data_IF_467806527217
#
_entry.id   IF_467806527217
#
_cell.length_a   1.000
_cell.length_b   1.000
_cell.length_c   1.000
_cell.angle_alpha   90.00
_cell.angle_beta   90.00
_cell.angle_gamma   90.00
#
_symmetry.space_group_name_H-M   'P 1'
#
loop_
_entity.id
_entity.type
_entity.pdbx_description
1 polymer ?
#
# COMPACT_ATOMS: atom_id res chain seq x y z
N UNK A 1 -5.30 8.89 -20.66
CA UNK A 1 -5.06 8.69 -19.21
C UNK A 1 -6.57 8.47 -18.93
N UNK A 2 -6.56 8.34 -17.99
CA UNK A 2 -7.67 7.18 -17.85
C UNK A 2 -8.10 8.22 -16.34
N UNK A 3 -9.44 8.94 -16.31
CA UNK A 3 -9.93 9.31 -15.22
C UNK A 3 -11.08 8.42 -14.37
N UNK A 4 -11.65 9.42 -13.00
CA UNK A 4 -12.15 8.56 -12.16
C UNK A 4 -11.36 7.69 -10.76
N UNK A 5 -10.15 8.35 -11.07
CA UNK A 5 -9.36 8.06 -9.26
C UNK A 5 -10.38 8.68 -8.51
N UNK A 6 -10.63 8.24 -7.17
CA UNK A 6 -11.69 8.73 -5.96
C UNK A 6 -10.73 8.23 -4.65
N UNK A 7 -10.93 8.52 -3.62
CA UNK A 7 -10.84 8.13 -2.38
C UNK A 7 -9.86 7.42 -2.19
N UNK A 8 -8.33 7.80 -3.12
CA UNK A 8 -7.09 7.73 -2.83
C UNK A 8 -6.86 7.24 -1.40
N UNK A 9 -6.64 6.53 -1.28
CA UNK A 9 -5.81 5.65 0.03
C UNK A 9 -4.44 5.78 0.14
N UNK A 10 -3.36 5.44 -1.20
CA UNK A 10 -2.11 5.06 -1.19
C UNK A 10 -2.00 5.07 -2.46
N UNK A 11 -0.56 5.34 -2.73
CA UNK A 11 0.26 5.14 -4.21
C UNK A 11 1.49 4.62 -3.96
N UNK A 12 2.08 3.71 -4.68
CA UNK A 12 3.64 2.69 -4.38
C UNK A 12 4.02 2.63 -6.03
N UNK A 13 5.45 3.22 -6.23
CA UNK A 13 6.06 2.55 -7.19
C UNK A 13 6.39 0.86 -6.75
N UNK A 14 6.00 0.01 -7.68
CA UNK A 14 6.60 -1.15 -7.32
C UNK A 14 7.13 -1.92 -9.13
N UNK A 15 8.62 -2.09 -8.99
CA UNK A 15 9.18 -2.19 -10.92
C UNK A 15 8.71 -1.41 -11.49
N UNK A 16 8.25 -1.54 -12.35
CA UNK A 16 7.76 -1.01 -13.71
C UNK A 16 6.40 -0.55 -13.55
N UNK A 17 5.95 -0.01 -12.50
CA UNK A 17 4.42 0.05 -12.21
C UNK A 17 4.01 0.59 -11.01
N UNK A 18 2.92 1.64 -10.93
CA UNK A 18 2.18 1.95 -9.61
C UNK A 18 1.21 1.07 -9.55
N UNK A 19 1.07 1.29 -8.04
CA UNK A 19 -0.29 0.76 -7.56
C UNK A 19 -0.98 1.67 -6.80
N UNK A 20 -1.68 1.37 -6.86
CA UNK A 20 -2.76 2.68 -6.29
C UNK A 20 -4.31 2.00 -6.00
N UNK A 21 -4.56 2.59 -4.26
CA UNK A 21 -6.09 2.06 -4.37
C UNK A 21 -6.86 2.95 -4.10
N UNK A 22 -7.74 2.93 -4.86
CA UNK A 22 -9.15 4.33 -5.19
C UNK A 22 -10.04 3.26 -4.80
N UNK A 23 -11.47 3.82 -4.28
CA UNK A 23 -12.30 3.68 -3.94
C UNK A 23 -12.32 1.94 -3.52
N UNK A 24 -11.56 1.71 -2.62
CA UNK A 24 -11.40 0.86 -1.82
C UNK A 24 -11.10 -0.22 -2.60
N UNK A 25 -10.25 -0.04 -3.28
CA UNK A 25 -9.63 -1.54 -4.35
C UNK A 25 -8.51 -0.80 -4.70
N UNK A 26 -7.83 -2.10 -4.87
CA UNK A 26 -6.36 -2.04 -5.87
C UNK A 26 -5.90 -2.05 -7.27
N UNK A 27 -4.99 -1.45 -7.38
CA UNK A 27 -5.12 -1.34 -8.91
C UNK A 27 -3.38 -1.44 -9.25
N UNK A 28 -3.19 -2.07 -10.38
CA UNK A 28 -2.03 -2.05 -10.78
C UNK A 28 -2.42 -0.66 -12.44
N UNK A 29 -1.42 -0.29 -12.54
CA UNK A 29 -1.59 0.73 -13.74
C UNK A 29 0.54 0.89 -14.48
N UNK A 30 0.09 0.63 -15.86
CA UNK A 30 1.22 0.45 -16.80
C UNK A 30 1.69 1.92 -16.60
N UNK A 31 2.77 2.21 -17.67
CA UNK A 31 3.76 3.41 -17.69
C UNK A 31 3.03 4.79 -19.17
N UNK A 32 2.10 3.67 -19.78
CA UNK A 32 1.05 4.32 -20.08
C UNK A 32 -0.33 4.85 -19.75
N UNK A 33 -0.59 4.48 -18.79
CA UNK A 33 -1.65 4.84 -18.17
C UNK A 33 -2.85 3.50 -18.52
N UNK A 34 -2.70 2.75 -18.68
CA UNK A 34 -3.89 1.42 -18.28
C UNK A 34 -3.51 0.76 -16.93
N UNK A 35 -4.81 0.60 -16.55
CA UNK A 35 -5.20 -0.41 -15.20
C UNK A 35 -5.88 -0.94 -15.65
N UNK A 36 -5.67 -2.41 -14.23
CA UNK A 36 -7.02 -3.16 -14.25
C UNK A 36 -7.05 -3.52 -12.21
N UNK A 37 -7.79 -3.69 -11.91
CA UNK A 37 -8.11 -4.20 -10.40
C UNK A 37 -7.49 -5.36 -10.06
N UNK A 38 -6.75 -5.41 -8.99
CA UNK A 38 -6.33 -6.34 -8.26
C UNK A 38 -7.74 -7.04 -7.10
N UNK A 39 -8.42 -6.26 -7.02
CA UNK A 39 -9.21 -7.10 -5.80
C UNK A 39 -9.61 -5.61 -4.71
N UNK A 40 -10.64 -5.68 -3.88
CA UNK A 40 -10.69 -5.04 -3.09
C UNK A 40 -11.28 -5.03 -1.34
N UNK A 41 -11.81 -4.51 -0.74
CA UNK A 41 -11.97 -4.93 0.69
C UNK A 41 -10.69 -3.74 1.05
N UNK A 42 -10.29 -2.87 0.66
CA UNK A 42 -9.79 -2.33 1.53
C UNK A 42 -10.01 -1.11 1.94
N UNK A 43 -10.14 -0.50 3.30
CA UNK A 43 -11.00 0.26 3.91
C UNK A 43 -9.88 1.24 4.72
N UNK A 44 -10.43 2.32 5.24
CA UNK A 44 -9.55 3.38 5.89
C UNK A 44 -8.31 3.36 5.79
N UNK A 45 -7.62 3.55 4.94
CA UNK A 45 -5.88 3.34 4.44
C UNK A 45 -5.43 4.48 5.00
N UNK A 46 -4.44 3.79 5.83
CA UNK A 46 -3.01 5.02 6.53
C UNK A 46 -2.11 5.05 5.75
N UNK A 47 -1.92 4.16 4.46
CA UNK A 47 -0.76 4.70 3.95
C UNK A 47 -0.21 3.49 3.19
N UNK A 48 0.54 3.34 1.97
CA UNK A 48 1.16 2.29 0.98
C UNK A 48 2.37 2.53 0.77
N UNK A 49 3.25 1.38 0.95
CA UNK A 49 4.58 1.51 0.42
C UNK A 49 5.22 0.16 -0.29
N UNK A 50 5.79 -0.10 -1.31
CA UNK A 50 6.74 -1.14 -1.64
C UNK A 50 7.99 -1.24 -0.86
N UNK A 51 8.03 -2.41 -0.60
CA UNK A 51 9.23 -2.79 -0.51
C UNK A 51 9.80 -4.35 -0.92
N UNK A 52 10.96 -4.27 -1.17
CA UNK A 52 11.32 -5.72 -2.47
C UNK A 52 10.16 -5.68 -3.13
N UNK A 53 9.77 -6.70 -3.39
CA UNK A 53 8.67 -7.34 -4.23
C UNK A 53 7.40 -7.54 -3.77
N UNK A 54 6.93 -6.72 -2.66
CA UNK A 54 5.62 -6.50 -2.12
C UNK A 54 4.99 -5.39 -2.07
N UNK A 55 3.97 -5.12 -1.61
CA UNK A 55 3.07 -3.95 -1.10
C UNK A 55 3.02 -4.23 0.72
N UNK A 56 2.70 -3.02 1.04
CA UNK A 56 2.75 -3.30 2.38
C UNK A 56 1.81 -1.97 2.53
N UNK A 57 0.28 -2.82 3.11
CA UNK A 57 -1.04 -1.65 2.88
C UNK A 57 -1.30 -1.52 4.71
N UNK A 58 -1.59 -0.45 5.17
CA UNK A 58 -2.46 -0.25 6.28
C UNK A 58 -3.80 -0.05 6.09
N UNK A 59 -4.62 -0.71 6.59
CA UNK A 59 -5.62 -0.61 6.32
C UNK A 59 -6.87 -1.21 7.15
N UNK A 60 -7.60 -0.52 7.82
CA UNK A 60 -8.75 -0.91 9.07
C UNK A 60 -7.84 -1.10 10.09
N UNK A 61 -7.15 -0.42 10.44
CA UNK A 61 -6.18 -0.94 11.28
C UNK A 61 -5.07 -2.19 12.08
N UNK A 62 -5.06 -2.64 10.63
CA UNK A 62 -3.91 -3.80 10.41
C UNK A 62 -3.12 -3.91 9.19
N UNK A 63 -2.04 -3.87 9.53
CA UNK A 63 -0.99 -4.29 8.27
C UNK A 63 -1.16 -4.74 7.28
N UNK A 64 -1.12 -5.18 6.59
CA UNK A 64 -1.24 -6.39 5.64
C UNK A 64 0.11 -6.27 4.18
N UNK A 65 1.00 -7.49 4.36
CA UNK A 65 1.84 -7.69 2.94
C UNK A 65 1.05 -8.19 1.58
N UNK A 66 1.00 -7.42 0.81
CA UNK A 66 -0.03 -7.71 -0.71
C UNK A 66 0.94 -8.28 -1.41
N UNK A 67 0.73 -9.43 -2.67
CA UNK A 67 1.79 -9.24 -3.90
C UNK A 67 1.03 -8.66 -5.11
N UNK A 68 2.22 -8.63 -5.89
CA UNK A 68 1.71 -7.90 -7.19
C UNK A 68 0.54 -8.22 -7.82
N UNK A 69 0.12 -9.43 -7.76
CA UNK A 69 -1.23 -10.35 -8.36
C UNK A 69 -2.88 -9.42 -7.41
N UNK A 70 -1.90 -9.36 -6.26
CA UNK A 70 -3.48 -8.62 -4.77
C UNK A 70 -3.40 -9.84 -4.14
N UNK A 71 -2.61 -10.78 -4.07
CA UNK A 71 -2.81 -11.64 -3.22
C UNK A 71 -2.41 -11.03 -1.89
N UNK A 72 -2.62 -11.23 -0.74
CA UNK A 72 -2.49 -10.61 0.46
C UNK A 72 -2.67 -11.39 2.14
N UNK A 73 -1.65 -10.88 2.92
CA UNK A 73 -1.85 -11.84 3.90
C UNK A 73 -1.79 -10.72 5.30
N UNK A 74 -1.95 -10.62 6.62
CA UNK A 74 -2.38 -9.67 7.67
C UNK A 74 -0.88 -10.07 8.66
N UNK A 75 -0.37 -9.17 8.74
CA UNK A 75 0.92 -9.36 9.30
C UNK A 75 1.06 -8.77 10.75
N UNK A 76 -0.39 -8.00 11.03
CA UNK A 76 -0.71 -7.61 12.38
C UNK A 76 -1.89 -6.80 12.34
N UNK A 77 -2.16 -6.33 13.60
CA UNK A 77 -3.17 -5.34 14.17
C UNK A 77 -2.58 -3.82 15.23
N UNK A 78 -3.17 -3.37 15.20
CA UNK A 78 -2.95 -2.02 16.26
C UNK A 78 -2.42 -1.20 15.49
N UNK A 79 -2.00 -0.76 14.26
CA UNK A 79 -1.85 0.04 13.69
C UNK A 79 -3.32 1.21 13.76
N UNK A 80 -2.46 2.88 14.39
CA UNK A 80 -3.86 3.41 14.68
C UNK A 80 -3.10 4.92 14.28
N UNK A 81 -3.71 5.70 14.01
CA UNK A 81 -3.35 6.60 14.11
C UNK A 81 -2.07 7.40 13.26
N UNK A 82 -2.35 6.72 11.58
CA UNK A 82 -1.07 6.73 10.32
C UNK A 82 -0.78 7.92 10.31
N UNK A 83 0.79 8.29 10.34
CA UNK A 83 1.15 9.60 9.98
C UNK A 83 1.86 9.33 8.08
N UNK A 84 1.75 7.96 7.57
CA UNK A 84 2.20 7.51 6.70
C UNK A 84 3.05 6.48 6.61
N UNK A 85 3.61 5.70 5.42
CA UNK A 85 4.35 4.41 5.46
C UNK A 85 5.27 4.73 4.10
N UNK A 86 6.16 4.91 4.56
CA UNK A 86 7.82 4.73 3.14
C UNK A 86 8.22 3.58 3.33
N UNK A 87 9.36 3.15 2.57
CA UNK A 87 10.69 2.67 2.31
C UNK A 87 11.74 3.19 2.17
N UNK A 88 12.92 2.61 2.55
CA UNK A 88 14.27 3.05 2.07
C UNK A 88 15.13 2.38 1.96
N UNK A 89 15.67 1.96 1.24
CA UNK A 89 16.40 0.54 1.00
C UNK A 89 15.87 -0.96 1.29
N UNK A 90 16.19 -1.40 2.16
CA UNK A 90 15.65 -2.61 3.09
C UNK A 90 14.68 -2.66 4.23
N UNK A 91 14.23 -1.09 4.13
CA UNK A 91 13.49 -0.73 5.64
C UNK A 91 11.95 -0.07 5.38
N UNK A 92 11.16 -0.88 5.81
CA UNK A 92 9.84 -0.29 5.69
C UNK A 92 9.49 0.30 7.28
N UNK A 93 9.21 2.11 6.93
CA UNK A 93 9.13 2.61 7.90
C UNK A 93 7.72 3.02 7.79
N UNK A 94 6.92 3.27 9.14
CA UNK A 94 5.61 3.59 9.21
C UNK A 94 5.36 4.29 10.64
N UNK A 95 4.96 5.58 10.34
CA UNK A 95 4.58 6.11 11.53
C UNK A 95 3.10 6.12 12.05
N UNK A 96 2.99 5.67 13.33
CA UNK A 96 1.49 5.07 14.04
C UNK A 96 1.55 5.95 15.23
N UNK A 97 0.55 7.17 15.50
CA UNK A 97 0.41 7.46 16.31
C UNK A 97 1.86 8.91 16.44
N UNK A 98 2.24 8.58 17.79
CA UNK A 98 4.07 9.41 18.00
C UNK A 98 4.99 8.65 17.35
N UNK A 99 4.87 7.57 16.81
CA UNK A 99 6.28 6.63 16.85
C UNK A 99 6.55 6.42 15.24
N UNK A 100 7.69 6.70 15.24
CA UNK A 100 8.32 5.81 14.27
C UNK A 100 8.81 4.62 14.38
N UNK A 101 8.06 3.58 13.53
CA UNK A 101 7.84 1.92 13.23
C UNK A 101 9.31 1.70 12.07
N UNK A 102 9.92 0.50 12.23
CA UNK A 102 10.71 0.21 11.40
C UNK A 102 11.33 -0.96 11.41
N UNK A 103 11.07 -1.96 10.49
CA UNK A 103 11.21 -3.06 9.89
C UNK A 103 12.22 -3.91 8.75
N UNK A 104 13.32 -4.14 9.17
CA UNK A 104 13.86 -5.27 7.63
C UNK A 104 12.85 -6.44 6.99
N UNK A 105 13.25 -6.19 5.73
CA UNK A 105 12.69 -7.62 5.15
C UNK A 105 13.94 -8.41 5.27
N UNK A 106 13.52 -9.43 5.67
CA UNK A 106 14.17 -10.96 5.77
C UNK A 106 14.75 -11.84 4.21
#
# INVERSE_FOLDING_TARGET
MGGGWIEIGGMASLGDKLYIISGGNLYETTKDGKYKSLGGGWIEIGGMASLGDKLYIISGGNLYETTKDGKYKSLGRGWIEIGGAASNNDKLYIISGKILYSTETK
#
